data_IF_025168976703
#
_entry.id   IF_025168976703
#
_cell.length_a   1.000
_cell.length_b   1.000
_cell.length_c   1.000
_cell.angle_alpha   90.00
_cell.angle_beta   90.00
_cell.angle_gamma   90.00
#
_symmetry.space_group_name_H-M   'P 1'
#
loop_
_entity.id
_entity.type
_entity.pdbx_description
1 polymer ?
#
# COMPACT_ATOMS: atom_id res chain seq x y z
N UNK A 1 -25.15 36.39 -53.15
CA UNK A 1 -24.28 35.38 -52.35
C UNK A 1 -24.37 36.56 -50.93
N UNK A 2 -25.34 35.86 -50.50
CA UNK A 2 -25.61 35.93 -48.80
C UNK A 2 -24.96 35.32 -47.87
N UNK A 3 -23.84 36.01 -47.55
CA UNK A 3 -23.29 35.42 -45.83
C UNK A 3 -24.13 35.20 -45.19
N UNK A 4 -23.95 33.85 -44.59
CA UNK A 4 -24.77 33.44 -43.27
C UNK A 4 -23.81 33.32 -42.43
N UNK A 5 -23.55 34.42 -41.54
CA UNK A 5 -23.24 34.49 -39.74
C UNK A 5 -24.50 33.95 -38.65
N UNK A 6 -24.17 33.01 -38.39
CA UNK A 6 -24.86 32.53 -37.25
C UNK A 6 -24.35 33.01 -35.81
N UNK A 7 -24.97 33.60 -35.31
CA UNK A 7 -24.28 34.06 -33.56
C UNK A 7 -24.39 33.12 -32.70
N UNK A 8 -23.12 32.81 -32.25
CA UNK A 8 -22.78 31.64 -31.49
C UNK A 8 -23.33 32.04 -30.06
N UNK A 9 -24.50 31.85 -29.57
CA UNK A 9 -25.31 32.05 -28.30
C UNK A 9 -24.03 31.67 -27.21
N UNK A 10 -24.27 32.63 -26.20
CA UNK A 10 -23.14 32.40 -25.09
C UNK A 10 -23.96 31.88 -24.46
N UNK A 11 -24.07 30.35 -24.49
CA UNK A 11 -24.27 29.81 -23.13
C UNK A 11 -23.64 29.55 -22.01
N UNK A 12 -24.20 30.60 -20.81
CA UNK A 12 -23.29 30.53 -19.72
C UNK A 12 -23.58 28.93 -19.14
N UNK A 13 -22.89 27.98 -19.26
CA UNK A 13 -22.59 27.17 -18.51
C UNK A 13 -22.96 26.50 -17.23
N UNK A 14 -23.54 26.82 -16.43
CA UNK A 14 -23.99 26.57 -14.92
C UNK A 14 -24.51 24.92 -15.31
N UNK A 15 -23.16 24.42 -15.53
CA UNK A 15 -23.36 22.61 -15.06
C UNK A 15 -23.56 22.37 -13.49
N UNK A 16 -24.52 21.74 -13.43
CA UNK A 16 -24.70 21.38 -12.13
C UNK A 16 -24.55 19.40 -12.36
N UNK A 17 -23.57 18.97 -12.30
CA UNK A 17 -23.84 17.86 -12.48
C UNK A 17 -23.43 16.80 -11.48
N UNK A 18 -24.84 17.42 -10.59
CA UNK A 18 -25.06 15.69 -9.90
C UNK A 18 -24.58 14.63 -10.41
N UNK A 19 -23.56 13.44 -9.98
CA UNK A 19 -23.44 12.11 -10.09
C UNK A 19 -23.06 11.92 -9.28
N UNK A 20 -24.24 11.25 -8.59
CA UNK A 20 -24.18 10.29 -7.62
C UNK A 20 -24.26 8.61 -8.17
N UNK A 21 -22.90 8.34 -8.19
CA UNK A 21 -22.94 6.70 -8.75
C UNK A 21 -22.71 6.11 -7.53
N UNK A 22 -23.67 6.00 -6.52
CA UNK A 22 -23.48 4.15 -5.72
C UNK A 22 -23.01 3.20 -6.50
N UNK A 23 -22.29 2.70 -6.59
CA UNK A 23 -21.32 1.51 -7.12
C UNK A 23 -21.26 1.13 -5.68
N UNK A 24 -21.98 -0.30 -5.28
CA UNK A 24 -21.92 -1.11 -4.47
C UNK A 24 -21.42 -2.67 -5.36
N UNK A 25 -20.35 -2.24 -5.09
CA UNK A 25 -19.40 -3.56 -5.27
C UNK A 25 -18.48 -3.82 -4.03
N UNK A 26 -18.35 -4.86 -3.79
CA UNK A 26 -18.19 -6.01 -2.33
C UNK A 26 -16.58 -5.78 -2.75
N UNK A 27 -16.04 -4.93 -2.49
CA UNK A 27 -13.88 -4.77 -2.60
C UNK A 27 -13.56 -2.97 -2.08
N UNK A 28 -12.26 -3.38 -1.37
CA UNK A 28 -12.07 -2.23 -0.59
C UNK A 28 -12.27 -1.09 -1.36
N UNK A 29 -13.53 -0.24 -1.40
CA UNK A 29 -13.77 1.03 -1.83
C UNK A 29 -13.85 2.02 -0.87
N UNK A 30 -12.24 2.61 -0.92
CA UNK A 30 -11.69 4.20 -0.01
C UNK A 30 -13.10 4.94 -0.47
N UNK A 31 -14.21 5.78 0.53
CA UNK A 31 -15.37 6.50 0.64
C UNK A 31 -14.87 7.53 0.00
N UNK A 32 -14.74 7.82 -1.19
CA UNK A 32 -14.54 8.86 -2.57
C UNK A 32 -15.85 10.30 -1.98
N UNK A 33 -15.94 11.21 -1.27
CA UNK A 33 -16.77 12.07 -0.85
C UNK A 33 -16.84 12.81 -2.10
N UNK A 34 -17.44 13.21 -3.06
CA UNK A 34 -17.30 14.33 -3.98
C UNK A 34 -18.45 15.61 -3.21
N UNK A 35 -17.78 17.18 -3.08
CA UNK A 35 -18.50 17.85 -2.54
C UNK A 35 -18.46 19.18 -3.70
N UNK A 36 -19.53 19.22 -4.68
CA UNK A 36 -19.25 20.14 -5.55
C UNK A 36 -20.53 21.56 -4.76
N UNK A 37 -19.79 22.60 -4.13
CA UNK A 37 -20.46 23.61 -3.77
C UNK A 37 -20.32 24.86 -4.91
N UNK A 38 -21.91 25.08 -5.24
CA UNK A 38 -22.07 25.95 -6.08
C UNK A 38 -21.96 27.54 -5.63
N UNK A 39 -21.37 27.82 -4.38
CA UNK A 39 -20.91 29.24 -3.78
C UNK A 39 -19.20 29.01 -3.84
N UNK A 40 -18.75 28.59 -3.97
CA UNK A 40 -17.09 28.81 -3.99
C UNK A 40 -16.56 29.23 -5.60
N UNK A 41 -17.47 28.62 -6.48
CA UNK A 41 -16.82 28.98 -8.10
C UNK A 41 -17.01 30.92 -7.96
N UNK A 42 -17.35 31.34 -7.12
CA UNK A 42 -17.50 32.98 -7.29
C UNK A 42 -16.03 33.61 -6.62
N UNK A 43 -15.17 32.75 -5.70
CA UNK A 43 -13.76 32.82 -5.57
C UNK A 43 -12.79 32.43 -6.87
N UNK A 44 -12.82 32.04 -7.85
CA UNK A 44 -11.88 31.89 -8.83
C UNK A 44 -11.92 33.20 -9.57
N UNK A 45 -10.47 33.12 -10.04
CA UNK A 45 -9.92 34.48 -10.51
C UNK A 45 -10.82 34.48 -12.30
N UNK A 46 -11.12 35.74 -12.98
CA UNK A 46 -11.86 35.62 -14.14
C UNK A 46 -10.23 35.72 -15.30
N UNK A 47 -9.06 35.78 -14.40
CA UNK A 47 -7.92 35.90 -15.36
C UNK A 47 -7.20 34.78 -15.11
N UNK A 48 -6.41 34.13 -16.29
CA UNK A 48 -5.66 32.68 -16.18
C UNK A 48 -5.09 32.81 -14.67
N UNK A 49 -4.88 31.45 -14.28
CA UNK A 49 -3.73 31.18 -13.29
C UNK A 49 -2.31 31.26 -14.22
N UNK A 50 -1.38 31.81 -12.97
CA UNK A 50 -0.18 31.74 -13.36
C UNK A 50 0.87 29.91 -13.82
N UNK A 51 0.25 29.21 -13.66
CA UNK A 51 0.85 27.87 -13.65
C UNK A 51 -0.03 27.24 -14.55
N UNK A 52 0.04 26.36 -15.18
CA UNK A 52 -0.69 25.89 -16.48
C UNK A 52 -0.12 24.29 -16.52
N UNK A 53 -1.02 23.26 -16.96
CA UNK A 53 -1.10 22.13 -17.43
C UNK A 53 -1.86 21.72 -18.73
N UNK A 54 -1.23 21.13 -19.70
CA UNK A 54 -1.86 20.30 -20.87
C UNK A 54 -1.90 18.89 -20.62
N UNK A 55 -0.99 18.63 -19.56
CA UNK A 55 -1.14 16.94 -20.19
C UNK A 55 -2.13 16.48 -18.25
N UNK A 56 -2.30 15.33 -18.17
CA UNK A 56 -2.86 14.64 -16.78
C UNK A 56 -1.41 14.60 -16.13
N UNK A 57 -0.19 14.44 -16.64
CA UNK A 57 0.92 13.94 -16.11
C UNK A 57 1.24 14.99 -15.97
N UNK A 58 1.39 16.25 -16.25
CA UNK A 58 1.28 17.53 -15.63
C UNK A 58 0.58 18.31 -14.77
N UNK A 59 -0.57 17.83 -14.63
CA UNK A 59 -1.60 18.22 -13.65
C UNK A 59 -1.15 17.28 -12.12
N UNK A 60 -1.06 15.79 -12.31
CA UNK A 60 -0.44 15.41 -11.21
C UNK A 60 0.56 15.45 -10.73
N UNK A 61 1.64 16.05 -11.20
CA UNK A 61 2.98 16.46 -10.90
C UNK A 61 2.54 17.77 -10.12
N UNK A 62 1.80 18.81 -10.98
CA UNK A 62 1.34 20.07 -9.90
C UNK A 62 0.70 20.00 -8.81
N UNK A 63 0.15 18.86 -8.58
CA UNK A 63 -0.86 18.00 -6.87
C UNK A 63 0.26 17.79 -6.17
N UNK A 64 1.15 16.89 -6.56
CA UNK A 64 2.32 16.50 -5.73
C UNK A 64 3.38 17.36 -5.30
N UNK A 65 3.15 18.34 -6.33
CA UNK A 65 4.82 19.58 -5.62
C UNK A 65 3.67 20.90 -5.02
N UNK A 66 2.24 20.75 -4.98
CA UNK A 66 1.80 21.42 -3.88
C UNK A 66 1.53 20.68 -2.67
N UNK A 67 1.55 19.62 -2.92
CA UNK A 67 1.42 19.06 -0.90
C UNK A 67 2.68 19.02 -0.14
N UNK A 68 3.25 19.66 -0.64
CA UNK A 68 4.90 20.14 0.50
C UNK A 68 4.52 21.27 0.67
N UNK A 69 3.51 22.22 0.06
CA UNK A 69 3.17 23.21 0.74
C UNK A 69 2.04 23.08 1.81
N UNK A 70 1.69 24.40 2.84
CA UNK A 70 1.00 24.21 4.12
C UNK A 70 -0.48 24.53 3.51
N UNK A 71 -0.99 24.82 2.29
CA UNK A 71 -1.85 25.26 1.71
C UNK A 71 -2.96 24.57 1.32
N UNK A 72 -2.11 23.27 1.26
CA UNK A 72 -3.11 21.73 0.46
C UNK A 72 -3.77 22.33 -0.63
N UNK A 73 -3.66 23.39 -1.39
CA UNK A 73 -4.25 23.80 -2.99
C UNK A 73 -3.59 23.71 -3.72
N UNK A 74 -3.63 23.27 -4.73
CA UNK A 74 -3.26 23.39 -6.48
C UNK A 74 -4.15 24.37 -7.04
N UNK A 75 -3.55 25.39 -7.91
CA UNK A 75 -4.65 26.35 -8.78
C UNK A 75 -3.86 26.53 -10.70
N UNK A 76 -4.09 25.65 -11.13
CA UNK A 76 -3.65 25.33 -12.73
C UNK A 76 -4.69 26.01 -13.57
N UNK A 77 -4.70 27.05 -14.71
CA UNK A 77 -5.03 27.05 -15.98
C UNK A 77 -4.74 25.71 -16.77
N UNK A 78 -5.73 25.13 -17.19
CA UNK A 78 -6.02 23.93 -18.14
C UNK A 78 -6.83 24.56 -19.59
N UNK A 79 -6.23 23.99 -20.67
CA UNK A 79 -6.91 24.39 -21.66
C UNK A 79 -7.90 23.54 -22.27
N UNK A 80 -7.94 21.98 -22.02
CA UNK A 80 -8.53 20.71 -22.56
C UNK A 80 -9.68 20.72 -21.31
N UNK A 81 -10.76 20.88 -21.74
CA UNK A 81 -11.50 20.33 -19.82
C UNK A 81 -11.88 18.75 -20.24
N UNK A 82 -11.22 17.94 -21.06
CA UNK A 82 -11.40 16.55 -20.83
C UNK A 82 -9.89 15.78 -20.21
N UNK A 83 -9.22 17.16 -19.54
CA UNK A 83 -7.97 16.89 -18.56
C UNK A 83 -8.62 16.81 -16.86
N UNK A 84 -9.93 17.67 -17.02
CA UNK A 84 -10.85 17.89 -15.74
C UNK A 84 -11.06 16.59 -15.07
N UNK A 85 -10.11 15.90 -14.95
CA UNK A 85 -10.71 14.66 -13.94
C UNK A 85 -10.15 14.36 -12.68
N UNK A 86 -10.80 14.51 -11.81
CA UNK A 86 -10.87 14.73 -10.31
C UNK A 86 -10.10 13.43 -10.08
N UNK A 87 -10.56 11.93 -10.34
CA UNK A 87 -11.53 10.39 -10.01
C UNK A 87 -9.72 10.32 -10.74
N UNK A 88 -9.60 10.58 -11.80
CA UNK A 88 -8.41 10.15 -12.50
C UNK A 88 -6.77 10.50 -12.10
N UNK A 89 -6.75 11.76 -11.53
CA UNK A 89 -6.06 12.44 -10.76
C UNK A 89 -5.93 11.75 -9.10
N UNK A 90 -6.51 11.29 -8.82
CA UNK A 90 -6.95 10.63 -7.18
C UNK A 90 -6.43 9.58 -7.63
N UNK A 91 -6.77 8.64 -8.33
CA UNK A 91 -5.95 7.31 -8.77
C UNK A 91 -4.94 7.27 -9.10
N UNK A 92 -3.96 8.54 -9.77
CA UNK A 92 -2.51 8.52 -10.02
C UNK A 92 -1.34 9.31 -8.56
N UNK A 93 -2.02 9.65 -8.07
CA UNK A 93 -1.27 10.63 -6.49
C UNK A 93 -1.63 9.64 -5.10
N UNK A 94 -0.45 9.13 -4.66
CA UNK A 94 -0.65 8.24 -3.70
C UNK A 94 -0.19 9.26 -2.29
N UNK A 95 -1.01 9.32 -1.23
CA UNK A 95 -1.53 10.12 0.04
C UNK A 95 -2.13 10.97 0.35
N UNK A 96 -3.19 11.43 -0.80
CA UNK A 96 -4.39 11.91 -0.74
C UNK A 96 -5.55 11.70 -0.46
N UNK A 97 -6.13 11.60 0.97
CA UNK A 97 -7.73 11.07 1.37
C UNK A 97 -8.55 11.34 0.22
N UNK A 98 -8.77 12.57 0.46
CA UNK A 98 -9.93 13.55 -0.07
C UNK A 98 -9.14 14.59 -1.51
N UNK A 99 -9.52 14.73 -2.64
CA UNK A 99 -9.61 15.60 -3.69
C UNK A 99 -10.85 16.71 -3.93
N UNK A 100 -11.02 18.34 -3.87
CA UNK A 100 -11.79 18.55 -4.12
C UNK A 100 -11.32 19.26 -5.54
N UNK A 101 -12.39 19.25 -6.66
CA UNK A 101 -12.17 20.43 -7.74
C UNK A 101 -13.13 21.04 -8.46
N UNK A 102 -12.46 22.27 -7.97
CA UNK A 102 -13.98 23.49 -8.79
C UNK A 102 -13.16 24.26 -10.08
N UNK A 103 -13.45 24.60 -11.07
CA UNK A 103 -13.16 25.44 -11.82
C UNK A 103 -14.00 26.10 -12.69
N UNK A 104 -13.95 27.50 -13.53
CA UNK A 104 -13.86 28.67 -14.09
C UNK A 104 -13.69 28.31 -15.15
N UNK A 105 -14.77 28.24 -16.21
CA UNK A 105 -14.54 28.88 -17.27
C UNK A 105 -13.72 30.37 -18.17
N UNK A 106 -13.06 30.12 -18.37
CA UNK A 106 -12.32 32.04 -18.74
C UNK A 106 -12.08 31.62 -20.15
N UNK A 107 -11.29 32.96 -20.82
CA UNK A 107 -11.17 33.12 -22.55
C UNK A 107 -9.96 31.56 -22.90
N UNK A 108 -10.21 31.29 -23.53
CA UNK A 108 -9.43 30.04 -23.68
C UNK A 108 -8.75 29.10 -22.89
N UNK A 109 -9.66 28.70 -22.02
CA UNK A 109 -9.55 27.60 -21.08
C UNK A 109 -10.27 27.61 -19.90
N UNK A 110 -9.38 27.26 -19.06
CA UNK A 110 -10.35 26.65 -17.51
C UNK A 110 -9.18 27.27 -16.63
N UNK A 111 -9.74 28.09 -15.16
CA UNK A 111 -9.09 27.82 -14.33
C UNK A 111 -9.65 26.78 -13.25
N UNK A 112 -8.60 26.05 -12.95
CA UNK A 112 -9.16 24.68 -11.90
C UNK A 112 -8.07 25.52 -10.51
N UNK A 113 -9.06 24.77 -9.48
CA UNK A 113 -8.56 25.18 -8.16
C UNK A 113 -8.76 23.64 -7.64
N UNK A 114 -7.81 22.86 -7.08
CA UNK A 114 -7.76 21.65 -6.43
C UNK A 114 -6.98 22.05 -5.24
N UNK A 115 -8.59 21.59 -4.51
CA UNK A 115 -8.00 20.97 -3.02
C UNK A 115 -8.14 19.41 -2.22
N UNK A 116 -7.10 19.29 -1.53
CA UNK A 116 -7.05 17.91 -1.25
C UNK A 116 -6.81 18.18 0.42
N UNK A 117 -7.30 17.07 1.37
CA UNK A 117 -6.48 16.34 2.52
C UNK A 117 -6.00 14.99 2.01
N UNK A 118 -4.68 15.17 2.42
CA UNK A 118 -3.35 14.14 2.51
C UNK A 118 -4.06 13.41 3.80
N UNK A 119 -3.81 11.91 3.78
CA UNK A 119 -3.92 11.14 4.65
C UNK A 119 -3.03 11.68 5.85
N UNK A 120 -3.54 11.20 7.10
CA UNK A 120 -2.97 11.82 8.50
C UNK A 120 -1.20 11.50 8.67
N UNK A 121 -0.34 10.58 7.99
CA UNK A 121 0.80 10.51 8.25
C UNK A 121 1.49 11.29 6.92
N UNK A 122 1.07 11.97 6.48
CA UNK A 122 2.19 12.87 5.36
C UNK A 122 2.61 13.83 6.76
N UNK A 123 1.34 14.23 7.36
CA UNK A 123 1.57 15.09 8.52
C UNK A 123 2.51 14.73 9.46
N UNK A 124 2.62 13.83 9.80
CA UNK A 124 3.04 12.55 10.92
C UNK A 124 4.61 12.80 10.64
N UNK A 125 4.83 12.05 9.45
CA UNK A 125 6.16 11.99 8.70
C UNK A 125 6.99 13.14 9.00
N UNK A 126 6.37 14.34 8.15
CA UNK A 126 7.08 15.44 8.52
C UNK A 126 7.27 16.04 9.93
N UNK A 127 6.19 15.98 10.92
CA UNK A 127 6.46 16.62 12.17
C UNK A 127 7.39 15.46 12.97
N UNK A 128 7.87 14.00 12.26
CA UNK A 128 9.12 13.53 13.01
C UNK A 128 10.48 13.86 12.39
N UNK A 129 9.90 14.41 11.05
CA UNK A 129 11.78 14.81 10.55
C UNK A 129 12.01 16.06 11.09
N UNK A 130 10.63 16.73 11.40
CA UNK A 130 10.93 18.43 11.77
C UNK A 130 11.25 18.48 13.61
N UNK A 131 11.07 17.22 14.18
CA UNK A 131 11.11 17.31 15.65
C UNK A 131 9.90 18.22 16.32
N UNK A 132 9.14 18.60 15.48
CA UNK A 132 7.63 19.39 15.72
C UNK A 132 6.36 18.81 15.43
N UNK A 133 5.51 19.05 16.37
CA UNK A 133 4.15 18.45 16.85
C UNK A 133 3.23 19.75 16.70
N UNK A 134 3.96 20.76 16.45
CA UNK A 134 2.96 22.21 16.47
C UNK A 134 2.32 21.89 15.63
N UNK A 135 1.99 21.61 14.63
CA UNK A 135 0.25 21.54 13.35
C UNK A 135 -0.01 20.20 13.29
N UNK A 136 -0.01 19.70 13.91
CA UNK A 136 -0.83 18.38 14.08
C UNK A 136 -2.14 18.59 15.01
N UNK A 137 -3.47 17.85 14.61
CA UNK A 137 -4.32 17.80 15.14
C UNK A 137 -3.79 16.53 16.35
N UNK A 138 -5.43 16.72 16.85
CA UNK A 138 -5.19 15.99 17.89
C UNK A 138 -5.23 14.05 17.48
N UNK A 139 -6.52 13.81 16.38
CA UNK A 139 -6.14 12.43 15.72
C UNK A 139 -4.85 11.80 15.28
N UNK A 140 -3.85 13.14 14.70
CA UNK A 140 -2.69 12.94 14.39
C UNK A 140 -2.03 12.92 15.41
N UNK A 141 -1.82 13.94 16.53
CA UNK A 141 -1.01 13.24 17.64
C UNK A 141 -0.97 11.66 18.35
N UNK A 142 -2.46 11.69 18.63
CA UNK A 142 -1.86 10.40 19.01
C UNK A 142 -1.87 9.28 18.03
N UNK A 143 -1.68 9.26 16.46
CA UNK A 143 -1.20 8.56 15.33
C UNK A 143 0.34 8.82 15.70
N UNK A 144 0.97 10.06 16.06
CA UNK A 144 2.10 10.33 16.26
C UNK A 144 3.23 9.64 17.45
N UNK A 145 2.17 9.89 18.37
CA UNK A 145 2.68 8.94 19.64
C UNK A 145 3.21 8.02 19.42
N UNK A 146 1.98 7.03 18.65
CA UNK A 146 1.81 5.63 18.75
C UNK A 146 2.62 5.57 17.91
N UNK A 147 2.83 5.70 16.61
CA UNK A 147 3.96 5.47 15.35
C UNK A 147 5.66 5.34 16.28
N UNK A 148 5.56 6.81 17.15
CA UNK A 148 7.50 7.39 17.46
C UNK A 148 7.25 5.94 18.80
N UNK A 149 6.67 5.44 19.60
CA UNK A 149 6.48 4.21 20.65
C UNK A 149 6.80 2.88 19.75
N UNK A 150 6.49 2.61 18.68
CA UNK A 150 6.50 1.56 17.81
C UNK A 150 7.91 1.44 17.40
N UNK A 151 8.75 2.93 16.86
CA UNK A 151 9.58 2.67 16.31
C UNK A 151 11.04 2.57 17.97
N UNK A 152 10.80 3.28 18.86
CA UNK A 152 11.50 3.18 19.89
C UNK A 152 11.71 1.52 20.45
N UNK A 153 10.28 0.92 20.59
CA UNK A 153 9.97 -0.37 20.91
C UNK A 153 11.04 -1.25 20.28
N UNK A 154 10.82 -1.14 18.73
CA UNK A 154 11.39 -2.04 18.10
C UNK A 154 12.68 -2.26 16.93
N UNK A 155 13.46 -0.46 17.13
CA UNK A 155 14.17 -0.52 16.16
C UNK A 155 15.41 -0.11 17.29
N UNK A 156 16.56 -0.55 16.95
CA UNK A 156 18.05 -0.55 17.71
C UNK A 156 18.80 0.55 16.60
N UNK A 157 19.93 1.16 17.35
CA UNK A 157 20.67 2.46 16.34
C UNK A 157 21.54 2.00 15.14
N UNK A 158 22.29 -0.09 15.46
CA UNK A 158 22.63 -0.29 14.67
C UNK A 158 22.01 -1.32 13.75
N UNK A 159 20.77 -1.33 13.73
CA UNK A 159 20.14 -2.20 12.63
C UNK A 159 20.31 -1.90 11.09
N UNK A 160 20.53 -2.89 9.94
CA UNK A 160 19.71 -2.72 9.04
C UNK A 160 18.73 -2.01 8.07
N UNK A 161 18.46 -1.75 7.06
CA UNK A 161 17.38 -1.31 6.86
C UNK A 161 16.68 -2.50 7.11
N UNK A 162 17.34 -3.53 5.91
CA UNK A 162 16.24 -4.87 5.79
C UNK A 162 15.97 -5.45 7.87
N UNK A 163 17.04 -5.18 8.59
CA UNK A 163 16.26 -5.46 9.84
C UNK A 163 15.69 -4.39 10.55
N UNK A 164 15.23 -3.56 10.08
CA UNK A 164 14.30 -2.39 10.33
C UNK A 164 13.39 -2.95 9.85
N UNK A 165 13.03 -2.93 8.13
CA UNK A 165 12.16 -3.81 7.70
C UNK A 165 11.12 -4.85 8.59
N UNK A 166 11.65 -5.97 8.45
CA UNK A 166 11.51 -7.15 8.96
C UNK A 166 10.64 -6.33 10.38
N UNK A 167 11.84 -5.91 11.18
CA UNK A 167 11.00 -5.61 12.72
C UNK A 167 9.62 -4.72 13.02
N UNK A 168 9.53 -4.33 11.27
CA UNK A 168 8.19 -2.90 11.29
C UNK A 168 7.00 -4.39 10.61
N UNK A 169 7.30 -4.78 9.68
CA UNK A 169 6.82 -6.31 9.43
C UNK A 169 5.69 -6.87 10.07
N UNK A 170 7.08 -7.87 11.23
CA UNK A 170 6.44 -8.57 12.30
C UNK A 170 5.78 -7.78 13.60
N UNK A 171 5.92 -6.87 13.74
CA UNK A 171 5.04 -5.75 14.72
C UNK A 171 3.95 -5.66 13.83
N UNK A 172 3.37 -5.63 12.51
CA UNK A 172 2.29 -4.95 12.14
C UNK A 172 1.53 -6.34 12.01
N UNK A 173 2.02 -7.39 11.87
CA UNK A 173 1.26 -9.06 11.76
C UNK A 173 1.45 -9.26 12.82
N UNK A 174 1.93 -9.39 13.73
CA UNK A 174 1.26 -9.59 15.17
C UNK A 174 0.67 -8.81 16.30
N UNK A 175 0.37 -7.32 16.07
CA UNK A 175 -0.11 -6.49 16.65
C UNK A 175 -1.64 -6.13 15.76
N UNK A 176 -1.98 -6.21 14.51
CA UNK A 176 -2.82 -5.73 13.71
C UNK A 176 -4.02 -7.26 13.58
N UNK A 177 -5.33 -6.91 13.71
CA UNK A 177 -6.31 -8.38 13.02
C UNK A 177 -6.86 -7.98 12.08
N UNK A 178 -6.91 -8.79 10.72
CA UNK A 178 -7.34 -8.62 9.23
C UNK A 178 -8.83 -8.88 9.79
N UNK A 179 -9.32 -7.82 9.13
CA UNK A 179 -11.25 -7.76 9.21
C UNK A 179 -12.16 -7.75 7.74
N UNK A 180 -12.82 -8.46 7.65
CA UNK A 180 -13.43 -9.24 6.33
C UNK A 180 -14.77 -8.01 6.73
N UNK A 181 -14.86 -6.58 5.93
CA UNK A 181 -15.31 -5.52 5.53
C UNK A 181 -17.08 -5.94 5.64
N UNK A 182 -17.67 -7.08 5.46
CA UNK A 182 -18.90 -6.82 5.54
C UNK A 182 -19.82 -6.93 6.59
N UNK A 183 -18.90 -6.19 7.88
CA UNK A 183 -19.95 -5.59 8.94
C UNK A 183 -18.97 -3.82 9.02
N UNK A 184 -20.09 -3.61 7.75
CA UNK A 184 -19.98 -1.87 7.69
C UNK A 184 -19.64 -0.99 9.28
N UNK A 185 -19.66 -2.12 10.46
CA UNK A 185 -19.62 -0.67 11.74
C UNK A 185 -17.65 -0.45 11.91
N UNK A 186 -16.92 -1.18 11.32
CA UNK A 186 -15.62 -0.88 11.68
C UNK A 186 -15.11 0.04 10.35
N UNK A 187 -14.65 1.34 10.62
CA UNK A 187 -13.44 2.06 9.61
C UNK A 187 -11.87 1.73 9.72
N UNK A 188 -11.67 0.30 8.98
CA UNK A 188 -10.89 -0.37 8.90
C UNK A 188 -9.75 -0.49 8.04
N UNK A 189 -9.79 0.76 7.00
CA UNK A 189 -9.41 1.43 6.02
C UNK A 189 -8.35 2.16 6.13
N UNK A 190 -7.53 2.88 7.61
CA UNK A 190 -6.50 3.43 7.40
C UNK A 190 -6.00 3.21 9.08
N UNK A 191 -4.71 4.18 9.12
CA UNK A 191 -3.52 3.63 9.78
C UNK A 191 -4.54 3.97 11.34
N UNK A 192 -4.61 4.73 11.41
CA UNK A 192 -5.51 4.93 13.09
C UNK A 192 -6.42 3.63 13.71
N UNK A 193 -7.39 2.81 12.77
CA UNK A 193 -8.10 1.97 12.98
C UNK A 193 -7.12 0.89 12.94
N UNK A 194 -6.01 0.46 12.47
CA UNK A 194 -5.18 -0.48 12.32
C UNK A 194 -4.07 -0.34 13.95
N UNK A 195 -3.67 1.02 14.35
CA UNK A 195 -2.92 0.73 15.32
C UNK A 195 -3.43 0.86 16.80
N UNK A 196 -4.72 2.02 16.43
CA UNK A 196 -5.41 2.64 17.89
C UNK A 196 -6.56 0.94 18.33
N UNK A 197 -7.28 0.64 17.58
CA UNK A 197 -8.10 -0.42 17.63
C UNK A 197 -7.71 -1.80 17.37
N UNK A 198 -6.27 -1.94 16.29
CA UNK A 198 -6.01 -3.13 16.22
C UNK A 198 -6.51 -4.02 14.89
N UNK A 199 -6.86 -3.59 14.06
CA UNK A 199 -8.06 -3.85 13.04
C UNK A 199 -7.85 -3.13 11.63
N UNK A 200 -7.67 -4.07 10.70
CA UNK A 200 -7.22 -3.42 9.64
C UNK A 200 -8.03 -4.36 8.00
N UNK A 201 -8.13 -3.71 7.43
CA UNK A 201 -7.85 -4.57 5.86
C UNK A 201 -6.83 -3.91 5.11
N UNK A 202 -6.55 -4.50 3.95
CA UNK A 202 -4.83 -4.09 3.15
C UNK A 202 -4.70 -2.77 3.40
N UNK A 203 -5.63 -1.79 3.03
CA UNK A 203 -4.96 -0.32 3.27
C UNK A 203 -4.88 0.19 4.34
N UNK A 204 -5.07 0.01 5.39
CA UNK A 204 -4.70 0.00 7.18
C UNK A 204 -2.78 -0.27 7.28
N UNK A 205 -2.62 -1.87 7.12
CA UNK A 205 -1.77 -2.46 7.06
C UNK A 205 -0.59 -1.86 5.91
N UNK A 206 -0.76 -1.44 4.55
CA UNK A 206 -0.28 -1.32 3.96
C UNK A 206 0.19 0.77 4.63
N UNK A 207 -0.45 1.40 4.79
CA UNK A 207 -0.12 2.65 5.04
C UNK A 207 0.34 2.81 6.69
N UNK A 208 0.18 2.05 7.53
CA UNK A 208 1.34 1.44 8.42
C UNK A 208 2.50 1.46 8.20
N UNK A 209 2.80 -0.07 7.50
CA UNK A 209 3.95 -0.47 7.10
C UNK A 209 4.80 1.18 6.27
N UNK A 210 4.32 1.43 5.40
CA UNK A 210 4.74 3.15 5.03
C UNK A 210 4.80 3.82 5.42
N UNK A 211 4.28 4.37 6.26
CA UNK A 211 4.81 5.02 7.61
C UNK A 211 5.94 5.12 8.58
N UNK A 212 5.77 4.09 8.63
CA UNK A 212 7.22 3.61 9.68
C UNK A 212 8.22 3.78 8.40
N UNK A 213 8.28 3.01 7.80
CA UNK A 213 9.38 3.00 6.82
C UNK A 213 9.84 4.65 6.72
N UNK A 214 8.88 5.46 5.42
CA UNK A 214 9.41 6.41 5.59
C UNK A 214 10.09 7.36 6.70
N UNK A 215 9.43 7.42 8.01
CA UNK A 215 9.76 8.06 9.12
C UNK A 215 11.33 7.52 9.16
N UNK A 216 11.62 6.44 9.16
CA UNK A 216 12.86 5.86 8.90
C UNK A 216 14.26 6.32 7.79
N UNK A 217 13.28 6.87 7.11
CA UNK A 217 14.24 7.09 5.49
C UNK A 217 14.39 6.29 4.51
N UNK A 218 13.59 5.00 4.52
CA UNK A 218 13.75 3.54 4.03
C UNK A 218 12.65 4.22 2.58
N UNK A 219 13.23 4.03 2.03
CA UNK A 219 12.14 4.63 0.14
C UNK A 219 11.41 2.72 0.05
N UNK A 220 9.85 3.56 -0.14
CA UNK A 220 9.09 2.56 -0.24
C UNK A 220 8.36 3.29 -1.28
N UNK A 221 7.44 2.45 -1.78
CA UNK A 221 6.10 2.64 -2.16
C UNK A 221 4.70 1.69 -2.19
N UNK A 222 3.53 2.42 -2.82
CA UNK A 222 2.65 1.39 -2.64
C UNK A 222 2.03 1.00 -3.79
N UNK A 223 1.68 -0.40 -4.27
CA UNK A 223 1.14 -0.79 -5.95
C UNK A 223 -0.56 -1.15 -5.26
N UNK A 224 -1.32 -0.96 -6.38
CA UNK A 224 -2.91 -0.82 -5.91
C UNK A 224 -2.79 -1.86 -6.99
N UNK A 225 -3.90 -3.13 -7.12
CA UNK A 225 -4.42 -4.38 -8.10
C UNK A 225 -5.06 -4.77 -7.53
N UNK A 226 -5.24 -6.36 -8.10
CA UNK A 226 -6.07 -7.55 -7.17
C UNK A 226 -5.51 -8.60 -6.51
N UNK A 227 -5.81 -9.24 -5.46
CA UNK A 227 -4.93 -10.37 -5.25
C UNK A 227 -6.41 -11.10 -4.63
N UNK A 228 -6.38 -12.55 -4.80
CA UNK A 228 -7.24 -13.62 -4.57
C UNK A 228 -8.76 -12.81 -5.46
N UNK A 229 -8.92 -11.81 -6.64
CA UNK A 229 -10.04 -11.67 -7.12
C UNK A 229 -10.67 -10.96 -6.99
N UNK A 230 -9.93 -10.11 -5.67
CA UNK A 230 -10.35 -8.49 -4.84
C UNK A 230 -9.81 -7.38 -5.22
N UNK A 231 -10.26 -6.57 -5.47
CA UNK A 231 -9.19 -5.03 -5.14
C UNK A 231 -8.35 -5.70 -3.93
N UNK A 232 -6.85 -5.07 -3.97
CA UNK A 232 -5.97 -4.99 -3.05
C UNK A 232 -4.77 -4.11 -3.27
N UNK A 233 -4.49 -3.88 -2.64
CA UNK A 233 -3.12 -2.53 -2.21
C UNK A 233 -1.59 -3.67 -1.17
N UNK A 234 -0.71 -3.20 -1.63
CA UNK A 234 0.48 -3.46 -0.72
C UNK A 234 1.82 -2.78 -1.56
N UNK A 235 2.76 -3.21 -0.74
CA UNK A 235 4.32 -2.40 -0.58
C UNK A 235 5.37 -2.89 -1.34
N UNK A 236 6.08 -1.68 -1.99
CA UNK A 236 7.74 -2.37 -2.64
C UNK A 236 8.47 -1.35 -1.28
N UNK A 237 9.45 -2.01 -1.60
CA UNK A 237 10.60 -1.58 -0.88
C UNK A 237 11.83 -1.54 -1.38
N UNK A 238 12.64 -0.72 -1.55
CA UNK A 238 13.89 -0.44 -2.51
C UNK A 238 15.00 -0.42 -0.85
N UNK A 239 16.05 -1.59 -1.34
CA UNK A 239 16.79 -2.09 -1.08
C UNK A 239 18.18 -2.23 -1.63
N UNK A 240 19.55 -1.35 -1.38
CA UNK A 240 20.43 -1.30 -2.36
C UNK A 240 20.07 -1.01 -4.22
N UNK A 241 19.34 -0.32 -4.25
CA UNK A 241 18.50 0.26 -5.28
C UNK A 241 18.00 -1.13 -6.10
N UNK A 242 17.41 -2.06 -5.41
CA UNK A 242 16.70 -2.67 -5.74
C UNK A 242 15.29 -2.97 -4.97
N UNK A 243 13.86 -3.04 -5.66
CA UNK A 243 12.76 -3.15 -5.24
C UNK A 243 12.35 -4.53 -4.93
N UNK A 244 11.69 -4.61 -3.93
CA UNK A 244 11.19 -5.97 -4.09
C UNK A 244 9.45 -5.52 -3.08
N UNK A 245 8.97 -6.36 -3.47
CA UNK A 245 6.89 -6.64 -2.51
C UNK A 245 7.05 -6.88 -1.59
N UNK A 246 6.21 -6.12 -1.29
CA UNK A 246 5.83 -6.51 0.93
C UNK A 246 4.47 -6.34 0.36
N UNK A 247 3.74 -7.55 1.10
CA UNK A 247 2.51 -7.92 1.30
C UNK A 247 2.07 -8.26 2.95
N UNK A 248 2.09 -7.18 3.50
CA UNK A 248 2.34 -7.77 4.80
C UNK A 248 0.56 -8.19 5.78
N UNK A 249 -0.14 -7.66 4.89
CA UNK A 249 -1.33 -8.15 5.01
C UNK A 249 -1.97 -9.88 4.68
N UNK A 250 -0.98 -10.25 3.74
CA UNK A 250 -1.36 -11.71 3.53
C UNK A 250 -0.18 -12.49 3.89
N UNK A 251 1.29 -11.75 4.79
CA UNK A 251 1.67 -12.62 5.86
C UNK A 251 0.63 -12.62 7.23
N UNK A 252 -0.44 -11.78 7.22
CA UNK A 252 -1.08 -12.15 8.88
C UNK A 252 -2.65 -12.86 8.54
N UNK A 253 -2.14 -14.35 8.70
CA UNK A 253 -3.39 -14.89 7.32
C UNK A 253 -4.71 -15.37 8.87
N UNK A 254 -5.80 -14.85 8.57
CA UNK A 254 -6.80 -14.78 9.41
C UNK A 254 -7.10 -16.14 10.38
N UNK A 255 -7.15 -15.31 11.29
CA UNK A 255 -7.91 -16.80 12.14
C UNK A 255 -6.19 -17.43 12.49
N UNK A 256 -4.64 -17.33 12.11
CA UNK A 256 -3.84 -18.07 12.76
C UNK A 256 -3.72 -17.96 13.90
N UNK A 257 -3.52 -19.16 15.11
CA UNK A 257 -2.92 -19.49 16.06
C UNK A 257 -1.83 -19.65 16.13
N UNK A 258 -1.09 -19.64 15.32
CA UNK A 258 0.73 -19.88 14.78
C UNK A 258 0.81 -18.58 16.05
N UNK A 259 2.57 -19.20 16.03
CA UNK A 259 3.48 -18.40 17.68
C UNK A 259 4.67 -17.99 16.26
N UNK A 260 3.99 -18.26 15.36
CA UNK A 260 5.29 -17.69 14.16
C UNK A 260 4.48 -17.33 13.19
N UNK A 261 5.27 -15.32 12.84
CA UNK A 261 5.16 -14.69 11.77
C UNK A 261 5.51 -14.87 10.69
N UNK A 262 4.36 -15.04 9.16
CA UNK A 262 4.58 -15.59 8.07
C UNK A 262 5.34 -14.50 7.03
N UNK A 263 5.98 -14.82 6.16
CA UNK A 263 6.91 -14.08 5.32
C UNK A 263 6.98 -14.69 3.91
N UNK A 264 5.77 -15.07 3.76
CA UNK A 264 5.61 -15.29 2.40
C UNK A 264 5.55 -14.59 1.23
N UNK A 265 4.84 -13.27 1.93
CA UNK A 265 5.16 -12.72 0.56
C UNK A 265 5.92 -11.02 1.15
N UNK A 266 7.19 -11.09 1.87
CA UNK A 266 8.02 -10.36 2.01
C UNK A 266 9.63 -10.43 1.84
N UNK A 267 9.39 -8.97 0.69
CA UNK A 267 10.45 -8.92 -0.35
C UNK A 267 10.97 -9.97 -1.06
N UNK A 268 9.76 -10.40 -2.02
CA UNK A 268 9.42 -10.91 -2.88
C UNK A 268 9.68 -10.29 -4.29
N UNK A 269 10.26 -11.03 -5.44
CA UNK A 269 10.04 -10.34 -6.87
C UNK A 269 9.15 -10.19 -7.39
N UNK A 270 9.18 -9.38 -8.48
CA UNK A 270 7.43 -9.05 -9.23
C UNK A 270 6.73 -10.14 -9.68
N UNK A 271 7.80 -11.12 -10.39
CA UNK A 271 7.24 -12.38 -11.14
C UNK A 271 6.86 -13.70 -9.77
N UNK A 272 7.35 -13.41 -9.22
CA UNK A 272 6.47 -14.14 -7.86
C UNK A 272 5.40 -13.48 -7.08
N UNK A 273 5.34 -12.22 -6.68
CA UNK A 273 4.10 -11.40 -6.64
C UNK A 273 2.97 -11.60 -8.00
N UNK A 274 3.26 -11.50 -9.01
CA UNK A 274 2.51 -11.76 -10.26
C UNK A 274 1.66 -13.00 -10.39
N UNK A 275 2.33 -14.16 -9.18
CA UNK A 275 1.75 -15.84 -9.43
C UNK A 275 -0.09 -15.83 -8.41
N UNK A 276 -0.08 -14.50 -8.27
CA UNK A 276 -1.17 -14.48 -7.64
C UNK A 276 -1.94 -12.77 -6.96
N UNK A 277 -1.25 -12.27 -7.55
CA UNK A 277 -1.81 -10.70 -7.70
C UNK A 277 -1.43 -10.42 -9.32
N UNK A 278 -2.47 -8.83 -9.34
CA UNK A 278 -2.31 -8.43 -10.85
C UNK A 278 -2.41 -7.28 -10.54
N UNK A 279 -1.64 -6.33 -11.58
CA UNK A 279 -1.91 -5.27 -11.46
C UNK A 279 -0.81 -4.31 -12.54
N UNK A 280 -1.16 -2.94 -12.92
CA UNK A 280 -0.74 -3.08 -14.26
C UNK A 280 0.91 -2.59 -14.00
N UNK A 281 1.70 -3.65 -14.50
CA UNK A 281 2.97 -3.14 -14.63
C UNK A 281 3.28 -2.02 -15.46
N UNK A 282 2.83 -1.67 -16.51
CA UNK A 282 3.14 -0.67 -16.96
C UNK A 282 3.10 0.76 -15.95
N UNK A 283 2.01 1.24 -15.36
CA UNK A 283 2.33 2.13 -14.27
C UNK A 283 3.31 1.79 -13.48
N UNK A 284 3.54 0.46 -12.98
CA UNK A 284 4.30 0.81 -11.82
C UNK A 284 5.50 0.64 -12.16
N UNK A 285 6.24 0.50 -13.73
CA UNK A 285 7.73 -0.11 -14.23
C UNK A 285 8.70 0.46 -13.49
N UNK A 286 8.58 1.43 -12.99
CA UNK A 286 9.85 1.85 -12.17
C UNK A 286 10.18 1.05 -10.87
N UNK A 287 9.42 0.06 -10.79
CA UNK A 287 9.33 -0.94 -9.58
C UNK A 287 10.11 -2.21 -10.07
N UNK A 288 9.82 -2.50 -11.09
CA UNK A 288 10.44 -3.81 -11.68
C UNK A 288 11.26 -4.53 -11.74
N UNK A 289 11.95 -3.31 -11.38
CA UNK A 289 13.79 -3.69 -11.06
C UNK A 289 14.04 -4.35 -9.60
N UNK A 290 13.81 -5.77 -9.59
CA UNK A 290 13.76 -6.27 -8.27
C UNK A 290 15.06 -7.03 -8.18
N UNK A 291 15.65 -7.40 -6.68
CA UNK A 291 16.49 -7.99 -6.16
C UNK A 291 16.15 -9.25 -6.18
N UNK A 292 17.08 -9.75 -5.50
CA UNK A 292 16.90 -11.23 -4.72
C UNK A 292 17.67 -11.60 -3.48
N UNK A 293 18.94 -10.52 -2.91
CA UNK A 293 19.51 -10.65 -1.99
C UNK A 293 18.99 -10.85 -0.95
N UNK A 294 17.65 -9.83 -0.74
CA UNK A 294 17.12 -9.01 0.74
C UNK A 294 15.50 -10.21 0.24
N UNK A 295 15.02 -11.17 -0.46
CA UNK A 295 14.15 -12.36 -0.27
C UNK A 295 14.54 -12.47 0.97
N UNK A 296 13.43 -12.80 1.56
CA UNK A 296 13.57 -13.62 3.57
C UNK A 296 14.02 -15.00 3.37
N UNK A 297 13.56 -15.81 2.01
CA UNK A 297 14.27 -17.44 2.59
C UNK A 297 16.26 -17.10 2.07
N UNK A 298 16.81 -16.32 1.46
CA UNK A 298 17.83 -15.79 1.09
C UNK A 298 18.50 -14.94 2.09
N UNK A 299 17.82 -14.31 2.63
CA UNK A 299 18.64 -13.36 3.69
C UNK A 299 18.80 -13.87 4.85
N UNK A 300 17.48 -14.72 5.67
CA UNK A 300 17.40 -15.59 6.67
C UNK A 300 18.22 -16.96 6.48
N UNK A 301 18.73 -17.64 5.05
CA UNK A 301 19.34 -18.12 4.51
C UNK A 301 18.81 -19.57 4.68
N UNK A 302 17.55 -19.85 4.47
CA UNK A 302 16.36 -21.19 5.04
C UNK A 302 17.32 -21.88 3.75
N UNK A 303 17.16 -23.38 4.40
CA UNK A 303 17.91 -24.13 3.95
C UNK A 303 16.94 -24.76 2.89
N UNK A 304 17.90 -24.74 1.45
CA UNK A 304 17.55 -24.83 0.10
C UNK A 304 17.73 -26.93 -0.28
N UNK A 305 16.10 -27.43 -0.45
CA UNK A 305 16.23 -28.97 0.33
C UNK A 305 15.94 -29.07 -2.00
N UNK A 306 16.73 -30.07 -2.51
CA UNK A 306 16.86 -30.20 -3.93
C UNK A 306 16.33 -31.74 -3.91
N UNK A 307 16.66 -32.44 -3.09
CA UNK A 307 15.96 -33.79 -3.12
C UNK A 307 15.42 -34.65 -1.71
N UNK A 308 15.14 -36.02 -1.74
CA UNK A 308 14.17 -36.52 -0.99
C UNK A 308 15.23 -37.17 0.35
N UNK A 309 16.58 -37.03 0.10
CA UNK A 309 17.39 -37.49 1.28
C UNK A 309 17.52 -36.58 1.99
N UNK A 310 17.71 -35.18 0.93
CA UNK A 310 18.15 -33.71 2.22
C UNK A 310 16.68 -32.97 3.32
N UNK A 311 15.80 -34.03 2.49
CA UNK A 311 14.62 -33.12 3.26
C UNK A 311 13.66 -34.63 4.10
N UNK A 312 14.77 -36.12 3.99
CA UNK A 312 13.94 -36.66 5.57
C UNK A 312 15.39 -36.42 5.99
N UNK A 313 17.05 -35.96 5.59
CA UNK A 313 17.34 -35.49 6.63
C UNK A 313 17.19 -34.37 8.05
N UNK A 314 16.74 -33.83 7.37
CA UNK A 314 15.98 -31.95 7.90
C UNK A 314 14.89 -32.30 8.76
N UNK A 315 13.93 -33.08 8.22
CA UNK A 315 12.61 -33.85 9.32
C UNK A 315 13.45 -34.66 10.38
N UNK A 316 14.34 -35.84 10.30
CA UNK A 316 14.19 -36.19 11.14
C UNK A 316 15.36 -35.58 12.03
N UNK A 317 16.16 -34.50 11.52
CA UNK A 317 16.65 -33.66 12.60
C UNK A 317 15.91 -32.66 13.94
N UNK A 318 15.42 -32.51 12.97
CA UNK A 318 13.65 -31.81 13.20
C UNK A 318 13.01 -32.04 14.57
N UNK A 319 12.48 -32.88 14.00
CA UNK A 319 12.13 -34.45 14.90
C UNK A 319 12.55 -34.74 16.03
N UNK A 320 13.81 -34.70 15.82
CA UNK A 320 14.78 -35.36 16.81
C UNK A 320 15.37 -34.26 18.02
N UNK A 321 15.60 -33.16 17.43
CA UNK A 321 15.51 -32.12 18.43
C UNK A 321 14.72 -31.43 18.94
N UNK A 322 13.50 -31.66 18.78
CA UNK A 322 11.55 -31.23 19.01
C UNK A 322 12.13 -30.03 18.93
N UNK A 323 12.37 -29.50 17.69
CA UNK A 323 12.27 -28.08 17.13
C UNK A 323 10.80 -28.33 16.89
N UNK A 324 9.93 -26.57 17.19
CA UNK A 324 8.70 -26.61 17.14
C UNK A 324 8.07 -26.04 15.76
N UNK A 325 9.23 -25.20 14.83
CA UNK A 325 9.02 -24.55 13.48
C UNK A 325 10.42 -24.60 12.82
N UNK A 326 9.71 -24.66 11.46
CA UNK A 326 11.17 -24.94 10.64
C UNK A 326 10.43 -24.27 9.30
N UNK A 327 11.42 -23.76 8.11
CA UNK A 327 11.10 -22.87 7.52
C UNK A 327 12.40 -23.56 6.46
N UNK A 328 12.27 -23.88 5.01
CA UNK A 328 12.96 -24.15 3.75
C UNK A 328 12.37 -24.17 2.59
N UNK A 329 13.49 -24.05 1.72
CA UNK A 329 12.71 -23.98 0.33
C UNK A 329 13.21 -25.17 -0.10
N UNK A 330 12.33 -25.25 -1.32
CA UNK A 330 12.35 -26.59 -2.47
C UNK A 330 12.63 -26.23 -3.76
N UNK A 331 13.27 -27.33 -4.90
CA UNK A 331 13.08 -27.20 -6.32
C UNK A 331 12.04 -28.32 -6.40
N UNK A 332 11.89 -28.96 -5.97
CA UNK A 332 11.21 -30.20 -6.41
C UNK A 332 9.47 -30.25 -5.14
N UNK A 333 8.64 -31.53 -6.32
CA UNK A 333 7.31 -31.85 -4.87
C UNK A 333 7.71 -32.81 -3.80
N UNK A 334 7.56 -31.56 -2.58
CA UNK A 334 8.28 -32.38 -1.63
C UNK A 334 7.04 -33.22 -0.66
N UNK A 335 7.07 -34.70 -0.25
CA UNK A 335 6.12 -34.94 0.28
C UNK A 335 6.65 -35.27 1.55
N UNK A 336 6.08 -34.17 2.39
CA UNK A 336 6.34 -34.03 3.79
C UNK A 336 6.03 -35.17 4.81
N UNK A 337 4.41 -35.82 4.36
CA UNK A 337 3.98 -36.98 5.19
C UNK A 337 4.56 -38.27 5.20
N UNK A 338 5.67 -38.58 4.04
CA UNK A 338 6.30 -39.87 3.76
C UNK A 338 7.26 -39.41 4.32
N UNK A 339 7.96 -38.20 4.23
CA UNK A 339 9.43 -37.89 5.36
C UNK A 339 9.13 -37.82 6.68
N UNK A 340 7.46 -37.22 7.13
CA UNK A 340 7.27 -37.66 8.83
C UNK A 340 7.06 -38.85 9.38
N UNK A 341 6.76 -39.35 8.13
CA UNK A 341 6.59 -41.05 8.38
C UNK A 341 7.11 -41.81 8.73
N UNK A 342 8.95 -41.64 8.12
CA UNK A 342 10.11 -42.16 8.23
C UNK A 342 11.04 -41.99 8.95
N UNK A 343 10.08 -40.95 10.64
CA UNK A 343 11.37 -41.09 11.80
C UNK A 343 10.56 -41.78 12.43
N UNK A 344 9.53 -42.56 12.63
CA UNK A 344 9.03 -43.46 12.89
C UNK A 344 8.23 -43.17 14.65
N UNK A 345 7.45 -41.67 14.88
CA UNK A 345 7.53 -40.34 15.43
C UNK A 345 5.88 -40.20 15.45
N UNK A 346 5.09 -40.96 16.18
CA UNK A 346 3.94 -40.54 16.44
C UNK A 346 3.63 -38.46 16.53
N UNK A 347 3.43 -38.05 15.84
CA UNK A 347 3.61 -36.39 16.45
C UNK A 347 2.00 -35.68 15.37
N UNK A 348 1.84 -34.51 15.65
CA UNK A 348 1.11 -33.44 15.14
C UNK A 348 1.71 -32.88 14.35
N UNK A 349 1.31 -31.73 13.00
CA UNK A 349 1.92 -30.70 12.17
C UNK A 349 1.26 -30.65 11.83
N UNK A 350 0.82 -29.08 11.39
CA UNK A 350 0.73 -28.37 10.23
C UNK A 350 1.58 -27.44 9.45
N UNK A 351 1.41 -27.38 8.28
CA UNK A 351 2.49 -26.77 7.32
C UNK A 351 1.54 -26.16 6.27
N UNK A 352 2.32 -25.03 6.15
CA UNK A 352 1.73 -24.01 4.57
C UNK A 352 2.88 -24.22 3.62
N UNK A 353 2.91 -24.50 2.26
CA UNK A 353 3.43 -24.18 1.30
C UNK A 353 3.39 -22.99 0.10
N UNK A 354 3.88 -22.17 -0.29
CA UNK A 354 3.87 -21.49 -1.55
C UNK A 354 4.96 -21.68 -2.28
N UNK A 355 4.29 -21.64 -3.74
CA UNK A 355 5.00 -21.96 -5.20
C UNK A 355 5.39 -20.49 -5.27
N UNK A 356 6.82 -20.30 -5.50
CA UNK A 356 7.48 -19.39 -6.62
C UNK A 356 7.99 -19.75 -7.85
N UNK A 357 7.67 -18.89 -8.76
CA UNK A 357 8.50 -18.77 -9.92
C UNK A 357 9.53 -20.11 -9.89
N UNK A 358 10.59 -19.93 -9.07
CA UNK A 358 11.77 -21.12 -8.62
C UNK A 358 12.22 -21.97 -7.71
N UNK A 359 11.29 -22.00 -6.74
CA UNK A 359 10.98 -22.92 -5.83
C UNK A 359 9.97 -22.71 -5.07
N UNK A 360 9.70 -23.81 -4.14
CA UNK A 360 8.35 -23.51 -3.62
C UNK A 360 9.17 -23.24 -2.00
N UNK A 361 8.24 -22.39 -1.03
CA UNK A 361 8.55 -22.09 0.27
C UNK A 361 8.02 -22.80 1.05
N UNK A 362 8.46 -23.58 2.13
CA UNK A 362 7.66 -24.48 3.30
C UNK A 362 7.62 -24.11 4.92
N UNK A 363 6.68 -23.77 5.13
CA UNK A 363 6.61 -23.34 7.02
C UNK A 363 6.18 -24.92 7.74
N UNK A 364 6.60 -25.15 8.54
CA UNK A 364 5.81 -26.38 9.33
C UNK A 364 6.20 -26.29 10.65
N UNK A 365 4.87 -26.21 11.38
CA UNK A 365 4.89 -26.50 12.81
C UNK A 365 4.56 -27.90 13.08
N UNK A 366 5.49 -28.02 14.45
CA UNK A 366 4.93 -29.52 15.31
C UNK A 366 4.90 -29.41 16.54
N UNK A 367 3.80 -30.21 16.82
CA UNK A 367 3.32 -30.78 18.40
C UNK A 367 3.98 -31.42 18.38
N UNK A 368 4.34 -31.61 19.83
CA UNK A 368 5.17 -32.78 20.46
C UNK A 368 4.16 -33.42 21.46
#
# INVERSE_FOLDING_TARGET
>A
MKNLYKPIHKRVCTILAFVLLSVALTGCTIPISFNMSSNSAMTIPKTAFSQSADTTEEIVQAIIASMDSDNNVCELFITDEELIDANKWLSLINGIEQLRCEYRCIKNGFNVRITYECWDNSAIIKAYRSESTYNLNERQLVLYDKYTKILEEIISPNQSDIEKEIAIHDYLVDNINYVDTGDSSYNAYNAYSALINGIAVCSGYTECFKTLLDMLGIENATISGEAGGQQHIWNVVNLDNHWYHVDVTWDDPVGSSSNYIDHSYFNISADDMALDHTWDRSRYSAYEKCGAKYSYSRYKKLPLISNVNQLNKLIYSTVKNKTAHIEFTTTYNADLKEAISRTGQQLSYSYKNIDRVNYTLYSVTFTY
#
